data_IF_482380278718
#
_entry.id   IF_482380278718
#
_cell.length_a   1.000
_cell.length_b   1.000
_cell.length_c   1.000
_cell.angle_alpha   90.00
_cell.angle_beta   90.00
_cell.angle_gamma   90.00
#
_symmetry.space_group_name_H-M   'P 1'
#
loop_
_entity.id
_entity.type
_entity.pdbx_description
1 polymer ?
#
# COMPACT_ATOMS: atom_id res chain seq x y z
N UNK A 1 -26.55 24.82 13.55
CA UNK A 1 -26.47 23.51 12.94
C UNK A 1 -25.30 23.28 12.73
N UNK A 2 -24.73 22.90 13.02
CA UNK A 2 -23.33 22.37 12.63
C UNK A 2 -23.31 21.11 11.37
N UNK A 3 -22.72 21.81 10.58
CA UNK A 3 -22.41 20.49 8.95
C UNK A 3 -21.80 19.33 9.97
N UNK A 4 -21.99 18.46 9.67
CA UNK A 4 -20.90 17.16 9.90
C UNK A 4 -20.39 16.97 8.85
N UNK A 5 -18.57 17.68 8.97
CA UNK A 5 -18.12 17.64 7.85
C UNK A 5 -17.63 15.94 7.72
N UNK A 6 -18.07 15.58 6.59
CA UNK A 6 -17.86 14.15 6.37
C UNK A 6 -16.09 14.38 6.00
N UNK A 7 -14.95 14.09 6.66
CA UNK A 7 -13.93 13.94 6.42
C UNK A 7 -14.05 12.66 4.71
N UNK A 8 -13.46 13.18 3.76
CA UNK A 8 -13.06 12.69 2.71
C UNK A 8 -11.81 12.37 2.35
N UNK A 9 -11.44 11.00 2.70
CA UNK A 9 -9.81 10.45 2.36
C UNK A 9 -9.71 10.65 1.03
N UNK A 10 -9.14 11.41 0.52
CA UNK A 10 -8.85 11.53 -1.31
C UNK A 10 -7.29 10.68 -1.76
N UNK A 11 -6.87 10.01 -0.51
CA UNK A 11 -6.25 8.76 -0.73
C UNK A 11 -6.70 7.52 -1.00
N UNK A 12 -6.31 6.69 -1.93
CA UNK A 12 -6.79 5.19 -2.14
C UNK A 12 -5.01 4.22 -1.72
N UNK A 13 -5.03 3.39 -0.90
CA UNK A 13 -3.85 2.23 -1.45
C UNK A 13 -4.32 0.81 -1.63
N UNK A 14 -3.80 0.48 -2.93
CA UNK A 14 -3.96 -0.44 -3.81
C UNK A 14 -3.27 -1.79 -3.56
N UNK A 15 -3.76 -3.13 -3.79
CA UNK A 15 -2.39 -4.61 -3.87
C UNK A 15 -2.08 -4.03 -5.00
N UNK A 16 -0.57 -4.07 -4.84
CA UNK A 16 -0.17 -4.73 -6.24
C UNK A 16 -0.25 -5.91 -7.05
N UNK A 17 -0.46 -6.70 -6.10
CA UNK A 17 -0.36 -7.98 -6.85
C UNK A 17 -1.78 -8.71 -7.13
N UNK A 18 -3.29 -8.39 -6.31
CA UNK A 18 -4.60 -8.80 -6.51
C UNK A 18 -5.85 -7.41 -6.45
N UNK A 19 -4.90 -6.03 -7.13
CA UNK A 19 -5.39 -4.61 -7.28
C UNK A 19 -6.82 -4.32 -6.01
N UNK A 20 -6.41 -5.20 -4.61
CA UNK A 20 -7.65 -4.68 -4.07
C UNK A 20 -7.21 -3.87 -2.98
N UNK A 21 -8.67 -3.22 -2.39
CA UNK A 21 -8.35 -1.95 -1.75
C UNK A 21 -7.87 -2.10 -0.30
N UNK A 22 -6.36 -1.61 -0.06
CA UNK A 22 -5.99 -2.52 1.16
C UNK A 22 -6.86 -1.03 1.83
N UNK A 23 -6.70 0.19 2.05
CA UNK A 23 -6.84 1.11 2.88
C UNK A 23 -7.17 2.57 2.28
N UNK A 24 -7.75 3.68 3.14
CA UNK A 24 -7.72 4.55 2.49
C UNK A 24 -7.06 5.68 3.31
N UNK A 25 -6.27 6.51 2.82
CA UNK A 25 -5.77 7.73 3.42
C UNK A 25 -6.50 9.21 3.20
N UNK A 26 -5.98 9.97 4.21
CA UNK A 26 -6.41 11.25 4.62
C UNK A 26 -4.92 11.94 3.44
N UNK A 27 -5.12 12.72 1.59
CA UNK A 27 -4.43 13.30 1.72
C UNK A 27 -4.38 14.62 0.99
N UNK A 28 -4.21 15.22 0.96
CA UNK A 28 -4.61 17.15 0.13
C UNK A 28 -5.34 17.04 -0.99
N UNK A 29 -4.95 16.02 -1.84
CA UNK A 29 -5.26 15.41 -3.50
C UNK A 29 -5.63 14.11 -4.12
N UNK A 30 -6.37 13.93 -4.65
CA UNK A 30 -6.53 12.41 -5.47
C UNK A 30 -4.76 11.68 -5.48
N UNK A 31 -4.79 10.57 -4.57
CA UNK A 31 -3.54 10.33 -4.92
C UNK A 31 -3.96 8.48 -4.97
N UNK A 32 -3.32 7.62 -5.77
CA UNK A 32 -3.35 6.27 -5.70
C UNK A 32 -1.82 6.09 -5.10
N UNK A 33 -2.11 4.93 -3.88
CA UNK A 33 -0.74 4.48 -3.73
C UNK A 33 -0.54 2.88 -3.73
N UNK A 34 0.37 2.36 -3.80
CA UNK A 34 0.26 0.81 -3.75
C UNK A 34 1.00 -0.02 -2.91
N UNK A 35 0.82 -0.56 -2.53
CA UNK A 35 1.44 -1.41 -1.65
C UNK A 35 1.23 -2.95 -1.72
N UNK A 36 1.20 -4.08 0.00
CA UNK A 36 0.99 -5.32 -0.55
C UNK A 36 0.12 -5.61 0.89
N UNK A 37 -1.39 -6.12 0.69
CA UNK A 37 -2.14 -6.77 1.52
C UNK A 37 -1.52 -7.73 2.30
N UNK A 38 -2.45 -8.38 3.43
CA UNK A 38 -1.86 -9.14 4.40
C UNK A 38 -2.61 -10.62 3.59
N UNK A 39 -3.32 -10.84 2.72
CA UNK A 39 -3.50 -11.86 1.92
C UNK A 39 -2.22 -12.97 1.29
N UNK A 40 -1.96 -14.27 2.08
CA UNK A 40 -0.98 -15.01 2.20
C UNK A 40 -0.49 -14.87 0.62
N UNK A 41 -0.97 -15.26 -0.36
CA UNK A 41 -0.68 -14.77 -2.04
C UNK A 41 0.11 -13.73 -2.14
N UNK A 42 -0.83 -12.82 -1.95
CA UNK A 42 0.00 -11.04 -1.68
C UNK A 42 1.52 -11.17 -1.26
N UNK A 43 1.60 -11.58 -0.28
CA UNK A 43 2.71 -11.30 0.84
C UNK A 43 3.82 -12.09 0.16
N UNK A 44 3.52 -13.75 -0.13
CA UNK A 44 4.56 -14.66 -0.38
C UNK A 44 5.30 -13.98 -1.76
N UNK A 45 4.04 -13.26 -3.11
CA UNK A 45 4.90 -13.07 -4.42
C UNK A 45 5.79 -11.93 -3.85
N UNK A 46 5.37 -10.78 -2.86
CA UNK A 46 6.29 -9.36 -2.55
C UNK A 46 7.78 -10.34 -1.53
N UNK A 47 7.44 -11.39 -0.99
CA UNK A 47 8.88 -11.87 -0.51
C UNK A 47 9.59 -12.71 -1.53
N UNK A 48 9.01 -13.60 -2.45
CA UNK A 48 10.18 -13.82 -3.75
C UNK A 48 10.48 -12.81 -4.12
N UNK A 49 10.52 -11.81 -4.51
CA UNK A 49 11.05 -10.56 -5.18
C UNK A 49 11.96 -10.19 -4.12
N UNK A 50 12.49 -10.08 -3.01
CA UNK A 50 13.08 -9.70 -2.44
C UNK A 50 14.06 -10.30 -1.83
N UNK A 51 14.20 -11.35 -2.70
CA UNK A 51 15.79 -12.14 -2.46
C UNK A 51 17.14 -12.21 -3.09
N UNK A 52 17.04 -11.09 -3.84
CA UNK A 52 17.97 -10.75 -4.53
C UNK A 52 19.47 -10.00 -4.49
N UNK A 53 18.82 -9.21 -2.99
CA UNK A 53 20.28 -8.38 -2.68
C UNK A 53 21.00 -9.54 -1.20
N UNK A 54 21.97 -10.08 -2.41
CA UNK A 54 23.18 -11.05 -1.96
C UNK A 54 24.48 -9.89 -2.19
N UNK A 55 25.14 -9.76 -1.00
CA UNK A 55 26.22 -8.94 -0.82
C UNK A 55 26.40 -7.36 -1.12
N UNK A 56 26.97 -6.63 0.03
CA UNK A 56 28.51 -6.50 -0.24
C UNK A 56 28.73 -6.22 1.20
N UNK A 57 29.10 -6.92 1.67
CA UNK A 57 30.49 -7.16 2.81
C UNK A 57 31.39 -7.10 2.69
N UNK A 58 32.07 -5.12 3.45
CA UNK A 58 33.62 -4.89 2.47
C UNK A 58 33.67 -4.51 3.64
N UNK A 59 34.97 -4.84 3.12
CA UNK A 59 36.68 -5.52 4.19
C UNK A 59 37.07 -4.83 5.71
#
# INVERSE_FOLDING_TARGET
>A
MYHSMKQINMGVIICRHCSSLVDTVDTNKIAVYYGVCDKPECRQLHKAGEGSVRSAEAP
#
